data_IF_048762148750
#
_entry.id   IF_048762148750
#
_cell.length_a   1.000
_cell.length_b   1.000
_cell.length_c   1.000
_cell.angle_alpha   90.00
_cell.angle_beta   90.00
_cell.angle_gamma   90.00
#
_symmetry.space_group_name_H-M   'P 1'
#
loop_
_entity.id
_entity.type
_entity.pdbx_description
1 polymer ?
#
# COMPACT_ATOMS: atom_id res chain seq x y z
N UNK A 1 -18.88 20.68 10.85
CA UNK A 1 -19.48 20.52 9.83
C UNK A 1 -18.31 20.40 8.53
N UNK A 2 -19.10 19.30 7.71
CA UNK A 2 -17.93 19.08 6.38
C UNK A 2 -17.94 20.30 5.27
N UNK A 3 -16.72 20.21 4.43
CA UNK A 3 -16.87 21.30 3.55
C UNK A 3 -17.59 21.57 2.43
N UNK A 4 -19.09 20.33 1.98
CA UNK A 4 -19.79 19.99 1.09
C UNK A 4 -20.95 21.11 2.21
N UNK A 5 -21.27 20.86 3.41
CA UNK A 5 -21.71 21.04 4.47
C UNK A 5 -22.04 22.50 4.76
N UNK A 6 -20.65 23.11 4.67
CA UNK A 6 -20.11 24.92 4.82
C UNK A 6 -20.71 25.40 3.69
N UNK A 7 -20.85 24.66 2.24
CA UNK A 7 -20.80 25.13 0.78
C UNK A 7 -22.63 25.58 0.80
N UNK A 8 -23.31 24.26 1.40
CA UNK A 8 -25.10 24.62 1.06
C UNK A 8 -25.44 25.86 2.11
N UNK A 9 -24.78 26.45 3.13
CA UNK A 9 -25.25 27.14 4.15
C UNK A 9 -25.23 28.56 3.22
N UNK A 10 -24.20 29.06 2.21
CA UNK A 10 -24.49 30.25 1.90
C UNK A 10 -25.42 30.39 0.77
N UNK A 11 -26.05 31.60 0.94
CA UNK A 11 -27.78 32.16 0.42
C UNK A 11 -27.12 33.20 -0.41
N UNK A 12 -27.41 33.77 -1.63
CA UNK A 12 -28.13 34.29 -2.44
C UNK A 12 -28.98 35.45 -2.11
N UNK A 13 -29.93 34.98 -1.32
CA UNK A 13 -30.91 35.72 -0.50
C UNK A 13 -30.79 36.35 0.11
N UNK A 14 -29.89 36.25 1.10
CA UNK A 14 -29.72 36.99 2.15
C UNK A 14 -29.12 38.78 2.10
N UNK A 15 -29.76 39.86 2.64
CA UNK A 15 -29.85 41.13 2.62
C UNK A 15 -28.80 41.67 3.07
N UNK A 16 -28.36 40.97 4.39
CA UNK A 16 -27.46 41.63 5.19
C UNK A 16 -25.54 41.53 4.90
N UNK A 17 -25.68 39.98 4.43
CA UNK A 17 -24.43 39.86 4.35
C UNK A 17 -24.35 38.86 2.48
N UNK A 18 -22.85 39.60 2.06
CA UNK A 18 -22.66 39.40 0.79
C UNK A 18 -22.25 37.83 0.80
N UNK A 19 -22.26 37.38 -0.27
CA UNK A 19 -21.84 36.04 -0.66
C UNK A 19 -20.41 36.15 -0.30
N UNK A 20 -19.42 36.92 -0.83
CA UNK A 20 -17.71 37.11 -0.58
C UNK A 20 -17.37 36.74 1.48
N UNK A 21 -18.96 37.86 1.86
CA UNK A 21 -18.57 37.30 3.36
C UNK A 21 -18.90 36.39 3.97
N UNK A 22 -19.89 35.29 3.45
CA UNK A 22 -20.63 34.32 3.38
C UNK A 22 -19.42 33.39 3.71
N UNK A 23 -18.97 32.98 2.78
CA UNK A 23 -17.73 32.21 2.22
C UNK A 23 -16.52 32.41 3.06
N UNK A 24 -16.12 33.92 3.23
CA UNK A 24 -14.84 33.77 4.36
C UNK A 24 -15.61 33.36 6.34
N UNK A 25 -16.83 33.89 6.51
CA UNK A 25 -17.00 33.31 7.78
C UNK A 25 -17.06 31.76 7.95
N UNK A 26 -17.32 31.05 6.42
CA UNK A 26 -17.95 29.34 6.17
C UNK A 26 -16.27 29.14 6.18
N UNK A 27 -15.09 29.43 5.76
CA UNK A 27 -14.02 29.09 5.36
C UNK A 27 -14.09 28.09 4.03
N UNK A 28 -15.34 28.67 2.97
CA UNK A 28 -15.14 28.24 1.79
C UNK A 28 -14.94 29.03 0.27
N UNK A 29 -14.14 28.74 -0.58
CA UNK A 29 -13.47 28.82 -1.10
C UNK A 29 -14.60 29.56 -2.59
N UNK A 30 -14.64 30.91 -2.58
CA UNK A 30 -16.23 31.56 -3.64
C UNK A 30 -16.24 30.50 -5.05
N UNK A 31 -15.08 30.24 -5.30
CA UNK A 31 -14.66 29.58 -6.78
C UNK A 31 -15.32 28.05 -6.73
N UNK A 32 -15.27 27.39 -5.67
CA UNK A 32 -16.09 26.25 -5.33
C UNK A 32 -17.57 26.41 -5.74
N UNK A 33 -18.53 27.38 -4.20
CA UNK A 33 -19.67 27.87 -4.39
C UNK A 33 -20.08 28.05 -5.81
N UNK A 34 -19.57 28.69 -6.76
CA UNK A 34 -20.31 28.54 -7.95
C UNK A 34 -19.99 27.57 -9.20
N UNK A 35 -19.06 26.72 -8.58
CA UNK A 35 -19.03 25.64 -9.77
C UNK A 35 -19.70 23.85 -9.27
N UNK A 36 -20.82 24.32 -10.65
CA UNK A 36 -21.60 23.14 -10.30
C UNK A 36 -20.54 22.13 -10.90
N UNK A 37 -20.87 21.09 -10.44
CA UNK A 37 -20.20 19.72 -10.88
C UNK A 37 -20.86 18.93 -11.90
N UNK A 38 -20.20 19.35 -13.23
CA UNK A 38 -20.63 19.02 -14.43
C UNK A 38 -20.43 17.33 -14.58
N UNK A 39 -21.75 16.51 -14.78
CA UNK A 39 -21.78 15.23 -14.99
C UNK A 39 -21.02 14.72 -15.93
N UNK A 40 -20.98 13.17 -16.09
CA UNK A 40 -20.52 12.51 -16.67
C UNK A 40 -20.72 13.46 -18.65
N UNK A 41 -20.22 13.34 -19.64
CA UNK A 41 -20.82 13.46 -20.76
C UNK A 41 -21.77 12.12 -21.60
N UNK A 42 -22.53 11.81 -22.63
CA UNK A 42 -23.32 11.02 -22.83
C UNK A 42 -22.44 10.19 -22.93
N UNK A 43 -21.31 10.15 -23.83
CA UNK A 43 -20.43 9.52 -24.47
C UNK A 43 -19.56 8.44 -23.05
N UNK A 44 -19.29 9.01 -22.48
CA UNK A 44 -19.18 8.71 -20.70
C UNK A 44 -20.30 7.89 -20.45
N UNK A 45 -20.86 8.11 -19.97
CA UNK A 45 -22.85 7.36 -19.90
C UNK A 45 -22.42 6.00 -20.82
N UNK A 46 -22.33 6.06 -21.64
CA UNK A 46 -22.25 4.59 -22.90
C UNK A 46 -20.95 4.00 -22.59
N UNK A 47 -20.40 4.59 -22.30
CA UNK A 47 -18.96 3.71 -22.14
C UNK A 47 -18.55 2.97 -20.95
N UNK A 48 -19.39 4.08 -20.05
CA UNK A 48 -19.73 3.30 -18.75
C UNK A 48 -20.14 1.73 -18.68
N UNK A 49 -21.66 1.87 -19.24
CA UNK A 49 -22.47 1.15 -19.28
C UNK A 49 -22.14 -0.50 -20.13
N UNK A 50 -21.35 -0.16 -20.84
CA UNK A 50 -20.27 -0.89 -21.48
C UNK A 50 -18.97 -1.49 -20.78
N UNK A 51 -18.54 -0.58 -20.05
CA UNK A 51 -17.07 -1.23 -18.87
C UNK A 51 -18.64 -2.13 -17.84
N UNK A 52 -19.57 -1.91 -17.58
CA UNK A 52 -20.56 -2.70 -16.41
C UNK A 52 -20.61 -3.93 -16.46
N UNK A 53 -21.21 -4.11 -18.03
CA UNK A 53 -22.00 -5.31 -18.52
C UNK A 53 -20.54 -6.12 -18.81
N UNK A 54 -19.24 -5.76 -19.18
CA UNK A 54 -18.15 -6.08 -19.79
C UNK A 54 -17.29 -6.74 -18.29
N UNK A 55 -17.71 -6.14 -17.00
CA UNK A 55 -17.19 -6.57 -15.69
C UNK A 55 -17.76 -7.56 -15.32
N UNK A 56 -19.49 -7.60 -15.83
CA UNK A 56 -20.48 -8.66 -15.39
C UNK A 56 -19.66 -10.14 -16.03
N UNK A 57 -19.59 -10.11 -16.93
CA UNK A 57 -19.13 -11.18 -17.94
C UNK A 57 -17.21 -11.44 -17.93
N UNK A 58 -16.53 -10.35 -17.64
CA UNK A 58 -14.98 -10.80 -17.23
C UNK A 58 -14.79 -9.92 -16.04
N UNK A 59 -15.17 -10.39 -14.76
CA UNK A 59 -14.58 -9.91 -13.77
C UNK A 59 -13.25 -9.31 -13.65
N UNK A 60 -12.58 -10.04 -14.61
CA UNK A 60 -10.77 -10.11 -13.57
C UNK A 60 -10.39 -8.70 -15.10
N UNK A 61 -11.07 -8.40 -15.67
CA UNK A 61 -10.32 -7.37 -17.13
C UNK A 61 -10.30 -5.96 -16.32
N UNK A 62 -9.00 -5.71 -16.39
CA UNK A 62 -8.57 -4.53 -15.82
C UNK A 62 -8.09 -3.62 -16.91
N UNK A 63 -8.03 -2.26 -16.76
CA UNK A 63 -8.45 -1.00 -17.42
C UNK A 63 -7.68 -1.26 -18.86
N UNK A 64 -6.87 -2.13 -18.85
CA UNK A 64 -5.80 -2.60 -19.98
C UNK A 64 -6.70 -3.25 -21.40
N UNK A 65 -6.97 -4.46 -20.42
CA UNK A 65 -7.50 -5.53 -21.35
C UNK A 65 -9.64 -4.93 -21.76
N UNK A 66 -10.04 -4.13 -20.84
CA UNK A 66 -11.19 -3.33 -20.92
C UNK A 66 -11.09 -2.19 -22.16
N UNK A 67 -9.59 -1.57 -22.11
CA UNK A 67 -9.48 -0.96 -23.08
C UNK A 67 -9.91 -1.25 -24.57
N UNK A 68 -8.98 -2.42 -24.89
CA UNK A 68 -8.82 -2.94 -25.58
C UNK A 68 -10.20 -3.65 -26.22
N UNK A 69 -10.91 -3.82 -25.42
CA UNK A 69 -12.02 -4.82 -25.78
C UNK A 69 -13.46 -3.76 -26.14
N UNK A 70 -13.26 -2.71 -25.53
CA UNK A 70 -14.27 -1.30 -25.98
C UNK A 70 -13.33 -0.62 -27.31
N UNK A 71 -12.00 -0.73 -27.76
CA UNK A 71 -12.09 -0.04 -28.71
C UNK A 71 -12.50 -1.45 -30.28
N UNK A 72 -12.87 -0.20 -31.21
CA UNK A 72 -12.86 -1.05 -32.53
C UNK A 72 -12.30 -0.05 -33.42
N UNK A 73 -12.46 -0.88 -34.60
CA UNK A 73 -11.61 -0.06 -35.69
C UNK A 73 -11.76 1.33 -36.04
N UNK A 74 -12.74 2.19 -35.96
CA UNK A 74 -12.81 3.15 -35.92
C UNK A 74 -13.11 4.40 -34.35
N UNK A 75 -12.82 3.80 -33.62
CA UNK A 75 -12.53 4.19 -32.16
C UNK A 75 -11.78 3.73 -31.34
N UNK A 76 -10.33 4.19 -31.00
CA UNK A 76 -9.03 3.81 -30.21
C UNK A 76 -9.67 4.51 -28.57
N UNK A 77 -10.30 3.64 -27.47
CA UNK A 77 -10.47 4.00 -26.12
C UNK A 77 -9.66 4.09 -25.74
N UNK A 78 -8.70 5.33 -25.14
CA UNK A 78 -7.54 5.35 -24.02
C UNK A 78 -7.88 4.69 -22.80
N UNK A 79 -6.42 3.58 -22.40
CA UNK A 79 -6.64 3.11 -20.71
C UNK A 79 -6.83 4.09 -20.03
N UNK A 80 -6.75 5.23 -19.87
CA UNK A 80 -6.57 6.18 -18.64
C UNK A 80 -7.88 6.58 -18.37
N UNK A 81 -8.66 7.13 -19.44
CA UNK A 81 -10.11 7.27 -19.29
C UNK A 81 -10.75 5.98 -19.07
N UNK A 82 -10.43 4.79 -19.45
CA UNK A 82 -11.14 3.65 -18.67
C UNK A 82 -10.75 3.57 -17.49
N UNK A 83 -9.52 3.70 -16.98
CA UNK A 83 -9.07 3.36 -15.19
C UNK A 83 -9.45 4.47 -14.46
N UNK A 84 -10.33 5.63 -15.14
CA UNK A 84 -10.67 7.02 -14.70
C UNK A 84 -12.22 6.64 -14.28
N UNK A 85 -12.47 5.96 -15.30
CA UNK A 85 -14.18 5.85 -15.51
C UNK A 85 -14.58 4.67 -14.36
N UNK A 86 -13.54 3.57 -14.39
CA UNK A 86 -13.51 2.51 -13.71
C UNK A 86 -13.98 2.79 -12.14
N UNK A 87 -13.04 3.68 -11.67
CA UNK A 87 -12.65 4.66 -10.40
C UNK A 87 -13.86 4.87 -10.00
N UNK A 88 -14.11 5.43 -10.76
CA UNK A 88 -15.63 6.59 -10.43
C UNK A 88 -16.91 5.45 -10.26
N UNK A 89 -17.07 4.17 -10.84
CA UNK A 89 -17.70 3.27 -11.09
C UNK A 89 -17.54 2.29 -9.25
N UNK A 90 -16.76 2.47 -8.95
CA UNK A 90 -16.05 1.64 -8.23
C UNK A 90 -15.84 -0.09 -8.37
N UNK A 91 -15.67 0.02 -9.92
CA UNK A 91 -15.13 -1.25 -10.55
C UNK A 91 -13.72 -1.80 -10.77
N UNK A 92 -13.14 -2.59 -10.12
CA UNK A 92 -11.52 -2.82 -10.27
C UNK A 92 -11.65 -4.41 -10.81
N UNK A 93 -10.78 -5.17 -11.44
CA UNK A 93 -10.52 -6.20 -11.81
C UNK A 93 -9.91 -7.33 -10.44
N UNK A 94 -11.28 -8.26 -10.47
CA UNK A 94 -11.45 -9.41 -9.57
C UNK A 94 -10.65 -10.58 -9.89
N UNK A 95 -9.39 -10.78 -9.34
CA UNK A 95 -8.15 -11.46 -9.08
C UNK A 95 -7.98 -12.51 -8.31
N UNK A 96 -7.57 -13.64 -8.03
CA UNK A 96 -6.62 -13.87 -6.63
C UNK A 96 -5.56 -13.64 -6.73
N UNK A 97 -5.54 -12.32 -5.28
CA UNK A 97 -4.28 -12.06 -5.08
C UNK A 97 -3.78 -12.87 -3.64
N UNK A 98 -2.67 -13.21 -3.62
CA UNK A 98 -1.62 -14.09 -2.29
C UNK A 98 -2.67 -12.99 -1.40
N UNK A 99 -3.39 -14.29 -0.71
CA UNK A 99 -3.59 -13.90 0.89
C UNK A 99 -2.62 -14.06 1.78
N UNK A 100 -1.25 -13.09 1.92
CA UNK A 100 -0.39 -12.55 2.42
C UNK A 100 -0.84 -12.86 4.15
N UNK A 101 -1.93 -12.21 4.30
CA UNK A 101 -2.34 -11.56 5.66
C UNK A 101 -3.34 -12.72 6.45
N UNK A 102 -3.70 -13.88 6.11
CA UNK A 102 -4.18 -14.72 6.88
C UNK A 102 -2.96 -15.88 7.61
N UNK A 103 -2.71 -15.78 8.96
CA UNK A 103 -2.46 -16.79 9.02
C UNK A 103 -2.76 -18.32 9.59
N UNK A 104 -2.36 -18.91 8.83
CA UNK A 104 -2.76 -20.18 8.88
C UNK A 104 -3.26 -21.09 10.18
N UNK A 105 -4.71 -21.16 10.43
CA UNK A 105 -5.28 -21.69 11.40
C UNK A 105 -4.41 -22.47 13.04
N UNK A 106 -3.81 -23.14 11.95
CA UNK A 106 -3.39 -24.03 13.24
C UNK A 106 -1.95 -24.24 13.64
N UNK A 107 -1.45 -22.82 13.10
CA UNK A 107 -0.28 -22.11 13.96
C UNK A 107 -0.63 -21.84 14.87
N UNK A 108 0.62 -22.14 16.11
CA UNK A 108 0.55 -21.90 17.59
C UNK A 108 1.22 -20.43 17.62
N UNK A 109 -0.17 -19.53 18.19
CA UNK A 109 0.55 -18.04 18.34
C UNK A 109 1.27 -17.96 19.26
N UNK A 110 2.38 -17.64 18.95
CA UNK A 110 3.23 -17.05 20.45
C UNK A 110 3.35 -15.98 20.72
N UNK A 111 3.45 -15.56 22.15
CA UNK A 111 3.10 -13.84 22.63
C UNK A 111 4.14 -13.35 22.15
N UNK A 112 4.08 -12.08 21.44
CA UNK A 112 5.32 -11.09 21.05
C UNK A 112 6.05 -10.90 22.38
N UNK A 113 7.00 -11.05 22.42
CA UNK A 113 7.92 -10.75 23.61
C UNK A 113 8.44 -9.02 23.75
N UNK A 114 8.30 -8.36 22.46
CA UNK A 114 8.78 -7.07 22.29
C UNK A 114 7.94 -6.66 22.73
N UNK A 115 6.60 -6.99 22.75
CA UNK A 115 5.31 -5.67 22.77
C UNK A 115 5.29 -5.12 24.23
N UNK A 116 5.59 -3.73 24.46
CA UNK A 116 6.16 -3.31 25.12
C UNK A 116 7.20 -2.98 26.31
N UNK A 117 7.88 -4.04 25.51
CA UNK A 117 9.61 -3.75 26.02
C UNK A 117 10.26 -2.78 25.52
N UNK A 118 10.59 -2.19 26.61
CA UNK A 118 11.66 -1.00 26.53
C UNK A 118 12.95 -1.30 26.45
N UNK A 119 13.63 -0.87 25.28
CA UNK A 119 14.94 -1.29 24.87
C UNK A 119 15.91 -0.33 25.20
N UNK A 120 16.48 -0.82 25.90
CA UNK A 120 17.42 0.99 26.63
C UNK A 120 18.87 0.39 26.65
N UNK A 121 19.26 -0.93 26.67
CA UNK A 121 20.61 -1.08 26.21
C UNK A 121 21.31 -2.09 25.09
N UNK A 122 22.20 -1.78 25.01
CA UNK A 122 22.74 -3.13 24.01
C UNK A 122 22.69 -4.41 24.09
N UNK A 123 22.84 -5.26 23.49
CA UNK A 123 22.32 -6.67 23.77
C UNK A 123 21.22 -7.18 24.34
N UNK A 124 20.75 -6.21 24.49
CA UNK A 124 19.08 -6.68 25.13
C UNK A 124 18.23 -7.44 23.68
N UNK A 125 17.97 -6.79 22.30
CA UNK A 125 17.12 -7.21 21.33
C UNK A 125 18.38 -7.27 20.04
N UNK A 126 18.39 -8.09 19.70
CA UNK A 126 19.07 -8.79 18.49
C UNK A 126 17.84 -8.48 17.03
N UNK A 127 17.94 -7.85 16.05
CA UNK A 127 17.03 -8.32 14.96
C UNK A 127 17.67 -8.77 13.99
N UNK A 128 17.32 -10.43 13.52
CA UNK A 128 17.75 -10.95 12.09
C UNK A 128 16.89 -10.82 11.11
N UNK A 129 17.42 -10.43 9.38
CA UNK A 129 16.48 -10.71 8.47
C UNK A 129 17.41 -11.09 7.33
N UNK A 130 16.98 -11.08 6.04
CA UNK A 130 17.44 -11.84 4.76
C UNK A 130 16.90 -11.17 3.57
N UNK A 131 17.39 -10.16 3.28
CA UNK A 131 17.34 -8.88 1.94
C UNK A 131 18.17 -10.03 0.86
N UNK A 132 18.08 -8.99 0.09
CA UNK A 132 18.25 -9.26 -1.36
C UNK A 132 18.88 -8.01 -1.94
N UNK A 133 20.34 -8.66 -2.48
CA UNK A 133 21.09 -6.94 -3.19
C UNK A 133 21.19 -7.53 -4.37
N UNK A 134 20.59 -6.38 -5.71
CA UNK A 134 20.97 -6.87 -6.78
C UNK A 134 22.23 -6.67 -7.81
N UNK A 135 22.63 -8.35 -8.23
CA UNK A 135 23.75 -8.14 -9.13
C UNK A 135 23.21 -7.48 -10.77
N UNK A 136 24.80 -7.87 -11.33
CA UNK A 136 24.69 -7.29 -12.82
C UNK A 136 23.66 -8.42 -13.43
N UNK A 137 23.96 -9.95 -13.17
CA UNK A 137 22.86 -10.62 -13.28
C UNK A 137 22.32 -11.48 -12.01
N UNK A 138 21.05 -11.19 -12.27
CA UNK A 138 20.21 -11.83 -10.56
C UNK A 138 20.15 -11.00 -9.83
N UNK A 139 20.60 -11.83 -8.29
CA UNK A 139 20.75 -11.71 -6.91
C UNK A 139 21.44 -12.24 -6.24
N UNK A 140 21.74 -11.82 -4.85
CA UNK A 140 22.47 -12.49 -4.05
C UNK A 140 21.30 -12.18 -2.89
N UNK A 141 21.10 -13.20 -1.83
CA UNK A 141 21.05 -13.10 0.00
C UNK A 141 22.09 -12.68 0.72
N UNK A 142 21.38 -11.59 1.12
CA UNK A 142 21.85 -11.11 2.78
C UNK A 142 21.39 -11.24 3.80
N UNK A 143 21.93 -12.06 4.54
CA UNK A 143 21.54 -12.05 6.28
C UNK A 143 22.33 -11.51 6.89
N UNK A 144 21.56 -10.10 7.51
CA UNK A 144 22.15 -9.34 8.44
C UNK A 144 21.64 -9.42 9.99
N UNK A 145 22.41 -9.20 10.88
CA UNK A 145 21.68 -9.27 12.03
C UNK A 145 21.95 -7.73 13.12
N UNK A 146 21.09 -6.67 13.14
CA UNK A 146 21.37 -5.65 13.73
C UNK A 146 21.17 -5.40 15.22
N UNK A 147 21.61 -4.59 16.29
CA UNK A 147 21.33 -4.51 17.36
C UNK A 147 20.13 -3.56 17.97
N UNK A 148 18.85 -3.59 18.45
CA UNK A 148 17.86 -2.79 18.49
C UNK A 148 18.16 -1.48 19.46
N UNK A 149 19.44 -1.35 19.90
CA UNK A 149 19.30 -0.37 21.18
C UNK A 149 20.36 0.47 19.97
N UNK A 150 21.44 0.21 19.73
CA UNK A 150 22.41 1.39 19.17
C UNK A 150 22.39 1.40 17.32
N UNK A 151 21.89 0.04 17.08
CA UNK A 151 21.71 0.30 15.65
C UNK A 151 22.54 -0.21 14.76
N UNK A 152 23.85 -0.40 15.72
CA UNK A 152 24.89 -1.37 15.07
C UNK A 152 24.74 -2.20 14.45
N UNK A 153 25.06 -2.81 13.47
CA UNK A 153 25.37 -3.95 12.37
C UNK A 153 26.60 -5.19 12.79
N UNK A 154 25.82 -6.20 13.77
CA UNK A 154 26.64 -6.83 14.47
C UNK A 154 27.19 -8.16 14.02
N UNK A 155 26.94 -8.25 12.64
CA UNK A 155 27.23 -9.33 11.69
C UNK A 155 26.38 -9.81 10.53
N UNK A 156 27.42 -9.96 9.40
CA UNK A 156 26.47 -9.98 7.91
C UNK A 156 27.04 -11.08 7.46
N UNK A 157 26.48 -11.81 6.75
CA UNK A 157 26.73 -13.33 5.79
C UNK A 157 26.07 -13.37 3.88
N UNK A 158 26.63 -13.33 3.32
CA UNK A 158 26.03 -13.44 1.62
C UNK A 158 25.67 -14.84 1.53
N UNK A 159 25.19 -15.55 0.16
CA UNK A 159 24.53 -16.38 -0.41
C UNK A 159 24.32 -16.17 -1.39
N UNK A 160 24.49 -17.13 -2.28
CA UNK A 160 23.59 -17.12 -3.86
C UNK A 160 22.57 -18.48 -3.60
N UNK A 161 22.21 -18.90 -2.47
CA UNK A 161 20.84 -19.60 -1.96
C UNK A 161 20.42 -19.40 -0.97
N UNK A 162 18.78 -19.32 -0.55
CA UNK A 162 18.53 -19.27 0.69
C UNK A 162 18.55 -20.42 1.71
N UNK A 163 19.74 -20.89 1.90
CA UNK A 163 19.68 -21.89 3.12
C UNK A 163 20.16 -21.28 4.24
N UNK A 164 19.62 -22.73 5.45
CA UNK A 164 19.78 -21.61 7.15
C UNK A 164 21.06 -21.60 7.30
N UNK A 165 22.30 -22.38 6.40
CA UNK A 165 23.66 -22.29 7.21
C UNK A 165 24.05 -21.04 7.14
N UNK A 166 23.87 -19.48 6.09
CA UNK A 166 24.35 -18.64 5.94
C UNK A 166 23.94 -17.97 7.22
N UNK A 167 22.26 -17.75 7.42
CA UNK A 167 22.15 -17.64 8.77
C UNK A 167 22.42 -17.94 9.85
N UNK A 168 22.83 -19.65 10.34
CA UNK A 168 23.61 -19.98 11.50
C UNK A 168 25.27 -19.41 11.25
N UNK A 169 25.37 -18.88 10.53
CA UNK A 169 27.26 -18.23 10.26
C UNK A 169 27.13 -16.99 10.52
N UNK A 170 26.00 -16.22 10.32
CA UNK A 170 25.86 -14.67 10.85
C UNK A 170 25.82 -14.40 12.33
N UNK A 171 24.58 -15.49 12.41
CA UNK A 171 24.56 -15.99 13.99
C UNK A 171 25.66 -16.32 14.64
N UNK A 172 26.25 -17.53 14.45
CA UNK A 172 27.49 -17.61 15.22
C UNK A 172 28.80 -16.65 15.75
N UNK A 173 28.75 -15.83 14.14
CA UNK A 173 29.76 -14.58 14.46
C UNK A 173 29.53 -14.02 15.06
N UNK A 174 27.89 -13.43 15.16
CA UNK A 174 27.58 -12.16 15.75
C UNK A 174 28.19 -12.61 17.50
N UNK A 175 27.54 -13.69 17.68
CA UNK A 175 27.35 -14.28 19.65
C UNK A 175 29.16 -14.55 20.10
N UNK A 176 30.11 -14.64 19.05
CA UNK A 176 31.45 -14.89 19.19
C UNK A 176 31.97 -13.96 19.33
N UNK A 177 31.51 -13.10 19.24
CA UNK A 177 32.31 -11.10 19.08
C UNK A 177 31.77 -10.37 20.10
N UNK A 178 29.93 -10.23 20.04
CA UNK A 178 29.39 -9.37 21.25
C UNK A 178 28.87 -10.51 22.01
N UNK A 179 28.96 -11.35 22.54
CA UNK A 179 27.66 -12.21 23.66
C UNK A 179 26.67 -12.65 22.88
N UNK A 180 25.97 -13.46 23.94
CA UNK A 180 24.45 -13.59 23.12
C UNK A 180 23.65 -12.98 23.42
N UNK A 181 22.58 -12.53 22.80
CA UNK A 181 21.14 -11.08 23.17
C UNK A 181 20.40 -12.15 24.50
N UNK A 182 19.72 -11.44 25.00
CA UNK A 182 18.32 -11.77 25.94
C UNK A 182 17.59 -12.18 24.76
N UNK A 183 17.20 -11.29 23.52
CA UNK A 183 16.53 -11.82 22.68
C UNK A 183 16.42 -11.78 21.26
N UNK A 184 16.45 -13.01 20.80
CA UNK A 184 16.71 -12.28 18.72
C UNK A 184 15.23 -12.92 18.42
N UNK A 185 14.45 -11.20 17.43
CA UNK A 185 13.83 -11.47 16.74
C UNK A 185 14.08 -11.69 15.18
N UNK A 186 13.30 -12.71 14.74
CA UNK A 186 13.62 -13.14 13.86
C UNK A 186 11.78 -12.13 12.57
N UNK A 187 11.49 -12.89 11.71
CA UNK A 187 10.24 -13.62 11.08
C UNK A 187 9.98 -14.48 11.15
N UNK A 188 9.14 -15.47 10.72
CA UNK A 188 8.58 -16.56 10.63
C UNK A 188 8.76 -17.41 8.78
N UNK A 189 9.68 -16.63 8.27
CA UNK A 189 10.57 -17.75 7.43
C UNK A 189 10.78 -18.94 7.49
N UNK A 190 11.23 -19.87 6.53
CA UNK A 190 11.52 -21.01 7.07
C UNK A 190 13.02 -20.99 7.06
N UNK A 191 13.68 -20.05 7.00
CA UNK A 191 14.71 -20.05 7.80
C UNK A 191 15.23 -19.74 8.89
N UNK A 192 14.17 -19.64 9.57
CA UNK A 192 14.53 -19.08 11.12
C UNK A 192 13.72 -20.22 11.64
#
# INVERSE_FOLDING_TARGET
MGRTGRMAIVSKDDTELSIVRQCQLLEVSRSSHYHEPKGESKQNLELMAQIDRLHLEHPYFGAVRMAKHLSTDDLVVNVKRIRRLMRKMDISAIYPVPNTSEAYKYHQKYPYLLKGLNIDRNNQVWSMDITYIPMAKGFMYLCAIIDWHSRYLLSWTLSNTMTVDFCLEALQKAVSIYGTPEILNTDQGSQF
#
